data_IF_770890209004
#
_entry.id   IF_770890209004
#
_cell.length_a   1.000
_cell.length_b   1.000
_cell.length_c   1.000
_cell.angle_alpha   90.00
_cell.angle_beta   90.00
_cell.angle_gamma   90.00
#
_symmetry.space_group_name_H-M   'P 1'
#
loop_
_entity.id
_entity.type
_entity.pdbx_description
1 polymer ?
#
# COMPACT_ATOMS: atom_id res chain seq x y z
N UNK A 1 -1.30 3.32 -8.81
CA UNK A 1 -1.31 3.03 -6.86
C UNK A 1 -1.08 2.19 -5.85
N UNK A 2 -0.47 1.53 -5.50
CA UNK A 2 -0.73 0.34 -4.97
C UNK A 2 -0.36 0.41 -3.40
N UNK A 3 -1.54 0.62 -2.64
CA UNK A 3 -1.14 0.79 -1.17
C UNK A 3 -1.45 -0.20 -0.14
N UNK A 4 -0.10 -0.58 0.85
CA UNK A 4 0.20 -1.61 0.92
C UNK A 4 -0.28 -2.11 2.50
N UNK A 5 -1.00 -2.38 3.02
CA UNK A 5 -1.63 -2.55 4.45
C UNK A 5 -0.55 -3.62 5.41
N UNK A 6 0.41 -3.13 5.70
CA UNK A 6 0.94 -4.39 7.15
C UNK A 6 0.60 -4.47 8.17
N UNK A 7 -0.91 -4.80 8.03
CA UNK A 7 -1.67 -4.93 9.12
C UNK A 7 -1.82 -3.94 9.94
N UNK A 8 -2.52 -2.95 9.72
CA UNK A 8 -3.01 -1.85 10.65
C UNK A 8 -4.25 -2.72 11.42
N UNK A 9 -4.49 -1.64 12.62
CA UNK A 9 -5.58 -2.43 13.52
C UNK A 9 -6.86 -1.37 13.58
N UNK A 10 -6.36 -0.47 13.36
CA UNK A 10 -7.32 0.94 12.98
C UNK A 10 -8.22 0.90 11.57
N UNK A 11 -9.13 1.74 11.25
CA UNK A 11 -9.60 2.15 10.22
C UNK A 11 -8.80 2.52 8.80
N UNK A 12 -7.65 2.31 9.04
CA UNK A 12 -6.61 2.57 7.58
C UNK A 12 -7.20 1.78 6.31
N UNK A 13 -7.12 0.75 6.40
CA UNK A 13 -7.04 -0.60 5.30
C UNK A 13 -9.20 -0.07 4.54
N UNK A 14 -9.77 -0.01 5.84
CA UNK A 14 -10.97 0.17 5.16
C UNK A 14 -11.38 1.62 4.83
N UNK A 15 -10.67 2.97 5.49
CA UNK A 15 -10.52 3.89 4.11
C UNK A 15 -10.10 3.93 3.04
N UNK A 16 -8.90 3.00 3.07
CA UNK A 16 -8.25 2.70 1.49
C UNK A 16 -9.39 2.17 0.45
N UNK A 17 -9.71 1.15 1.34
CA UNK A 17 -11.09 0.32 0.01
C UNK A 17 -12.05 1.61 0.09
N UNK A 18 -12.58 2.40 0.76
CA UNK A 18 -13.51 3.22 0.36
C UNK A 18 -12.97 4.11 -0.64
N UNK A 19 -11.99 4.32 -0.59
CA UNK A 19 -11.00 5.51 -1.37
C UNK A 19 -11.20 4.70 -2.25
N UNK A 20 -10.50 3.54 -2.71
CA UNK A 20 -11.14 2.70 -3.71
C UNK A 20 -12.23 2.46 -4.79
N UNK A 21 -13.51 2.46 -4.03
CA UNK A 21 -14.53 2.92 -4.88
C UNK A 21 -14.75 4.07 -5.74
N UNK A 22 -14.05 4.99 -5.25
CA UNK A 22 -14.40 6.02 -6.39
C UNK A 22 -12.60 6.78 -7.14
N UNK A 23 -11.39 6.06 -7.22
CA UNK A 23 -10.54 6.07 -7.67
C UNK A 23 -9.83 4.18 -8.01
N UNK A 24 -10.35 4.50 -9.34
CA UNK A 24 -9.74 3.35 -10.75
C UNK A 24 -8.21 2.82 -10.29
N UNK A 25 -7.40 3.95 -10.02
CA UNK A 25 -5.95 3.70 -10.12
C UNK A 25 -5.37 2.98 -8.77
N UNK A 26 -6.15 3.01 -7.62
CA UNK A 26 -6.29 2.91 -6.69
C UNK A 26 -6.50 1.75 -5.78
N UNK A 27 -5.41 0.56 -5.60
CA UNK A 27 -5.58 -0.56 -5.21
C UNK A 27 -4.93 -0.98 -3.26
N UNK A 28 -5.62 -1.47 -3.31
CA UNK A 28 -5.78 -2.18 -1.53
C UNK A 28 -4.85 -3.31 -1.66
N UNK A 29 -4.10 -3.49 -0.77
CA UNK A 29 -3.33 -5.03 -0.92
C UNK A 29 -2.94 -5.14 1.08
N UNK A 30 -3.13 -6.01 1.89
CA UNK A 30 -3.62 -5.99 3.01
C UNK A 30 -2.24 -7.83 3.22
N UNK A 31 -1.29 -7.14 4.18
CA UNK A 31 -0.85 -8.33 4.42
C UNK A 31 -1.62 -9.10 5.64
N UNK A 32 -1.36 -10.25 5.57
CA UNK A 32 -2.18 -11.34 7.23
C UNK A 32 -1.64 -10.62 8.39
N UNK A 33 -0.97 -10.18 9.08
CA UNK A 33 -0.13 -9.88 9.64
C UNK A 33 0.85 -8.37 9.66
N UNK A 34 1.28 -7.70 10.80
CA UNK A 34 2.27 -6.90 10.68
C UNK A 34 3.47 -7.59 10.37
N UNK A 35 4.21 -7.32 9.63
CA UNK A 35 5.72 -7.89 9.37
C UNK A 35 6.66 -7.10 8.88
N UNK A 36 6.12 -5.70 9.01
CA UNK A 36 7.60 -4.38 9.14
C UNK A 36 7.53 -3.82 7.26
N UNK A 37 7.93 -2.93 7.37
CA UNK A 37 8.34 -2.07 5.86
C UNK A 37 8.61 -3.10 5.00
N UNK A 38 9.62 -3.58 5.33
CA UNK A 38 10.38 -4.54 4.49
C UNK A 38 9.11 -5.43 3.24
N UNK A 39 9.08 -6.40 4.12
CA UNK A 39 7.77 -7.12 3.76
C UNK A 39 6.51 -6.44 3.02
N UNK A 40 6.06 -5.64 3.50
CA UNK A 40 5.17 -4.48 2.98
C UNK A 40 5.66 -3.95 1.41
N UNK A 41 6.91 -3.30 1.01
CA UNK A 41 7.45 -2.95 0.43
C UNK A 41 7.49 -4.21 -0.97
N UNK A 42 7.74 -5.29 -0.23
CA UNK A 42 7.99 -6.58 -1.25
C UNK A 42 6.76 -7.23 -1.19
N UNK A 43 5.78 -7.25 -0.95
CA UNK A 43 4.57 -7.76 -0.94
C UNK A 43 4.01 -6.38 -2.30
N UNK A 44 4.32 -5.18 -2.17
CA UNK A 44 3.48 -4.06 -3.16
C UNK A 44 3.82 -4.45 -4.18
N UNK A 45 5.93 -5.22 -4.34
CA UNK A 45 6.16 -5.13 -5.84
C UNK A 45 6.09 -6.22 -6.30
N UNK A 46 5.40 -7.81 -5.73
CA UNK A 46 4.84 -8.59 -6.37
C UNK A 46 3.60 -8.24 -6.66
N UNK A 47 3.24 -7.08 -6.36
CA UNK A 47 1.28 -7.30 -6.58
C UNK A 47 1.69 -5.56 -8.13
N UNK A 48 2.41 -5.33 -8.53
CA UNK A 48 2.75 -4.20 -9.18
C UNK A 48 2.99 -4.87 -10.99
N UNK A 49 2.61 -4.15 -11.85
CA UNK A 49 2.29 -4.65 -13.27
C UNK A 49 3.13 -3.91 -13.74
N UNK A 50 3.92 -2.59 -13.56
CA UNK A 50 4.91 -1.36 -14.53
C UNK A 50 6.09 -1.96 -14.28
N UNK A 51 6.73 -1.84 -15.71
CA UNK A 51 8.09 -2.24 -16.15
C UNK A 51 9.13 -0.71 -15.28
N UNK A 52 8.53 -0.32 -14.31
CA UNK A 52 9.60 0.38 -13.15
C UNK A 52 8.17 0.61 -12.17
N UNK A 53 9.23 0.39 -10.61
CA UNK A 53 8.29 0.28 -9.72
C UNK A 53 9.23 1.40 -8.58
N UNK A 54 8.29 2.77 -7.97
CA UNK A 54 8.54 3.45 -7.35
C UNK A 54 7.57 3.03 -6.08
N UNK A 55 8.35 3.90 -5.09
CA UNK A 55 7.99 3.36 -3.79
C UNK A 55 8.07 4.93 -2.54
N UNK A 56 6.66 4.97 -2.29
CA UNK A 56 6.62 6.17 -1.31
C UNK A 56 6.08 5.61 0.22
N UNK A 57 7.17 6.66 1.42
CA UNK A 57 6.07 5.86 2.81
C UNK A 57 5.05 6.94 2.75
N UNK A 58 4.17 6.37 3.89
CA UNK A 58 2.62 7.37 3.81
C UNK A 58 3.33 8.42 4.82
N UNK A 59 3.97 8.72 5.29
CA UNK A 59 4.06 9.69 6.07
C UNK A 59 5.20 11.10 5.65
N UNK A 60 5.13 11.04 4.40
CA UNK A 60 5.78 12.13 3.44
C UNK A 60 7.48 12.15 3.73
N UNK A 61 8.01 11.16 4.50
CA UNK A 61 9.66 11.58 4.98
C UNK A 61 10.26 11.88 3.75
N UNK A 62 10.09 11.09 2.77
CA UNK A 62 10.76 11.54 1.53
C UNK A 62 10.24 12.30 0.44
N UNK A 63 10.56 13.65 0.29
CA UNK A 63 10.01 14.56 -0.94
C UNK A 63 10.42 13.93 -2.35
N UNK A 64 9.53 13.82 -3.52
CA UNK A 64 9.89 13.42 -4.49
C UNK A 64 9.71 14.58 -5.42
#
# INVERSE_FOLDING_TARGET
IIVVDDGSKDETAQRVEQACTTRQHLRLVCAESNQGKGAAVRLGVEHAHGDIVGFIDADDKTDI
#
